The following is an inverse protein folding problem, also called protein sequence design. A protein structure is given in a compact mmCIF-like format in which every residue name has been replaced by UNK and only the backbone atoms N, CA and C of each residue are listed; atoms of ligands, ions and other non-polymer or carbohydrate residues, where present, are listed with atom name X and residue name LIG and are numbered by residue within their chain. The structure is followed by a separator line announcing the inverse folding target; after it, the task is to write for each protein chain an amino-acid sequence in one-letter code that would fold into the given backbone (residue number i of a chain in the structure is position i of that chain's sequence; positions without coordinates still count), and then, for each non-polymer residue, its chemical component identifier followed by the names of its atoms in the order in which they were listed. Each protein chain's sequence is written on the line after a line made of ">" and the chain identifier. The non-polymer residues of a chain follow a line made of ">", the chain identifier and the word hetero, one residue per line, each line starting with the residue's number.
data_IF_719303346914
#
_entry.id   IF_719303346914
#
_cell.length_a   1.000
_cell.length_b   1.000
_cell.length_c   1.000
_cell.angle_alpha   90.00
_cell.angle_beta   90.00
_cell.angle_gamma   90.00
#
_symmetry.space_group_name_H-M   'P 1'
#
loop_
_entity.id
_entity.type
_entity.pdbx_description
1 polymer ?
#
# COMPACT_ATOMS: atom_id res chain seq x y z
N UNK A 1 -0.70 18.67 10.02
CA UNK A 1 -2.21 17.56 9.78
C UNK A 1 -3.39 18.81 10.08
N UNK A 2 -3.86 19.55 9.38
CA UNK A 2 -4.46 20.14 9.94
C UNK A 2 -6.27 20.60 8.92
N UNK A 3 -6.36 19.82 7.46
CA UNK A 3 -7.31 20.63 6.82
C UNK A 3 -8.33 19.49 6.08
N UNK A 4 -8.18 17.63 6.67
CA UNK A 4 -8.63 16.77 6.24
C UNK A 4 -9.49 16.93 5.92
N UNK A 5 -10.24 17.06 7.34
CA UNK A 5 -11.76 17.10 7.99
C UNK A 5 -12.58 17.99 7.29
N UNK A 6 -12.09 19.21 6.73
CA UNK A 6 -12.55 20.55 6.08
C UNK A 6 -12.56 20.46 4.52
N UNK A 7 -11.00 19.35 3.89
CA UNK A 7 -10.96 19.07 2.76
C UNK A 7 -12.68 17.93 2.65
N UNK A 8 -12.65 16.98 3.41
CA UNK A 8 -13.68 15.97 3.45
C UNK A 8 -15.34 16.48 3.57
N UNK A 9 -15.25 17.45 4.34
CA UNK A 9 -16.70 18.29 4.45
C UNK A 9 -16.87 19.09 3.01
N UNK A 10 -15.88 19.92 2.40
CA UNK A 10 -16.46 20.21 0.92
C UNK A 10 -16.59 18.95 -0.03
N UNK A 11 -15.69 17.90 0.37
CA UNK A 11 -16.06 17.18 -0.51
C UNK A 11 -17.68 16.35 -0.99
N UNK A 12 -18.13 15.88 0.80
CA UNK A 12 -19.49 16.05 1.39
C UNK A 12 -20.29 16.91 0.32
N UNK A 13 -20.12 18.31 0.66
CA UNK A 13 -21.16 19.13 0.31
C UNK A 13 -21.16 18.77 -1.03
N UNK A 14 -19.90 18.83 -2.50
CA UNK A 14 -19.96 18.67 -3.12
C UNK A 14 -20.81 17.19 -3.49
N UNK A 15 -20.98 16.21 -3.05
CA UNK A 15 -21.96 15.15 -3.67
C UNK A 15 -20.80 13.97 -3.41
N UNK A 16 -19.84 14.00 -2.77
CA UNK A 16 -18.67 12.87 -2.55
C UNK A 16 -19.28 11.74 -1.56
N UNK A 17 -19.68 10.73 -1.46
CA UNK A 17 -19.83 9.71 -0.43
C UNK A 17 -18.63 8.76 -0.14
N UNK A 18 -17.80 8.76 -1.14
CA UNK A 18 -16.83 7.62 -0.54
C UNK A 18 -15.42 8.08 -1.22
N UNK A 19 -14.15 8.01 -0.03
CA UNK A 19 -12.54 8.56 -0.97
C UNK A 19 -12.30 7.02 -0.74
N UNK A 20 -11.45 6.59 -1.80
CA UNK A 20 -10.34 5.41 -1.25
C UNK A 20 -9.20 6.26 -1.71
N UNK A 21 -8.28 6.31 -0.43
CA UNK A 21 -6.99 6.35 0.03
C UNK A 21 -6.18 5.60 -0.68
N UNK A 22 -4.91 5.92 -1.70
CA UNK A 22 -3.86 5.13 -2.27
C UNK A 22 -2.96 4.94 -1.63
N UNK A 23 -2.68 3.29 -1.43
CA UNK A 23 -1.30 2.78 -0.91
C UNK A 23 -0.33 2.42 -2.20
N UNK A 24 1.08 3.27 -1.84
CA UNK A 24 1.28 3.44 -3.10
C UNK A 24 2.84 1.90 -2.70
N UNK A 25 2.88 1.81 -1.51
CA UNK A 25 3.68 0.49 -1.00
C UNK A 25 3.61 0.09 -0.06
N UNK A 26 3.96 -1.23 1.10
CA UNK A 26 3.67 -1.27 1.77
C UNK A 26 3.48 -0.72 2.71
N UNK A 27 4.53 0.26 3.49
CA UNK A 27 4.55 1.44 3.99
C UNK A 27 3.27 2.41 3.71
N UNK A 28 3.22 2.84 2.42
CA UNK A 28 2.14 3.62 2.36
C UNK A 28 0.53 3.17 2.57
N UNK A 29 0.49 1.92 2.15
CA UNK A 29 -1.01 1.06 2.40
C UNK A 29 -0.94 0.92 4.08
N UNK A 30 0.03 0.70 5.00
CA UNK A 30 -0.40 0.86 6.21
C UNK A 30 -0.42 1.80 6.37
N UNK A 31 0.04 3.03 6.29
CA UNK A 31 -0.43 4.50 7.00
C UNK A 31 -1.84 5.07 6.19
N UNK A 32 -1.98 4.48 4.98
CA UNK A 32 -3.38 4.75 4.62
C UNK A 32 -4.77 3.82 5.15
N UNK A 33 -4.75 2.82 5.28
CA UNK A 33 -5.23 2.02 6.67
C UNK A 33 -5.57 2.57 8.11
N UNK A 34 -4.52 3.24 8.84
CA UNK A 34 -4.15 3.69 9.88
C UNK A 34 -5.01 5.03 9.70
N UNK A 35 -5.16 5.95 8.79
CA UNK A 35 -5.78 7.03 8.82
C UNK A 35 -7.25 6.93 8.35
N UNK A 36 -7.48 5.55 7.56
CA UNK A 36 -8.95 5.45 7.49
C UNK A 36 -9.58 5.03 8.99
N UNK A 37 -9.01 4.48 9.59
CA UNK A 37 -9.08 3.73 10.74
C UNK A 37 -9.20 4.55 11.45
N UNK A 38 -8.22 5.87 11.68
CA UNK A 38 -8.35 6.95 12.98
C UNK A 38 -9.42 7.97 12.45
N UNK A 39 -9.83 7.78 11.17
CA UNK A 39 -10.98 8.44 10.31
C UNK A 39 -12.29 8.77 10.86
N UNK A 40 -12.43 6.72 10.76
CA UNK A 40 -13.71 6.43 11.42
C UNK A 40 -14.03 6.26 12.79
N UNK A 41 -12.82 6.32 13.52
CA UNK A 41 -12.99 6.27 14.78
C UNK A 41 -12.94 7.54 15.47
N UNK A 42 -13.16 8.52 15.00
CA UNK A 42 -13.00 10.20 15.29
C UNK A 42 -14.83 10.65 15.18
N UNK A 43 -14.85 11.68 15.59
CA UNK A 43 -16.19 12.40 15.97
C UNK A 43 -16.53 13.33 14.83
N UNK A 44 -15.23 13.74 14.35
CA UNK A 44 -15.53 15.10 13.07
C UNK A 44 -15.47 14.36 11.47
N UNK A 45 -15.72 13.05 11.74
CA UNK A 45 -16.21 12.05 10.46
C UNK A 45 -17.93 12.26 10.08
N UNK A 46 -18.61 12.33 11.37
CA UNK A 46 -20.39 12.72 11.34
C UNK A 46 -20.45 13.67 10.44
N UNK A 47 -19.94 14.53 10.59
CA UNK A 47 -20.16 15.81 9.90
C UNK A 47 -19.87 16.10 8.48
N UNK A 48 -18.81 15.37 8.05
CA UNK A 48 -18.24 15.26 6.50
C UNK A 48 -19.38 14.51 5.83
N UNK A 49 -20.08 13.31 6.10
CA UNK A 49 -20.86 12.25 5.44
C UNK A 49 -19.93 11.67 4.18
N UNK A 50 -18.40 11.57 4.27
CA UNK A 50 -17.80 10.75 3.52
C UNK A 50 -17.00 9.73 4.55
N UNK A 51 -17.53 8.60 3.44
CA UNK A 51 -16.91 7.26 4.13
C UNK A 51 -15.36 7.38 3.23
N UNK A 52 -14.00 6.90 3.72
CA UNK A 52 -13.19 6.24 3.32
C UNK A 52 -12.63 5.01 3.68
N UNK A 53 -12.25 4.41 2.15
CA UNK A 53 -11.32 3.23 2.20
C UNK A 53 -10.06 3.47 1.76
N UNK A 54 -9.34 2.59 1.55
CA UNK A 54 -7.95 2.47 1.21
C UNK A 54 -7.43 1.66 -0.10
N UNK A 55 -6.56 1.74 -0.89
CA UNK A 55 -5.74 0.19 -1.07
C UNK A 55 -4.73 0.03 -0.67
N UNK A 56 -4.09 -1.62 -1.27
CA UNK A 56 -3.01 -1.91 -0.35
C UNK A 56 -2.12 -2.74 -2.10
N UNK A 57 -1.04 -2.02 -2.03
CA UNK A 57 -0.15 -2.01 -3.52
C UNK A 57 1.11 -1.43 -3.00
N UNK A 58 1.52 -2.11 -4.76
CA UNK A 58 3.27 -1.36 -4.71
C UNK A 58 3.41 -0.62 -6.37
N UNK A 59 3.52 0.73 -5.86
CA UNK A 59 3.19 1.75 -6.88
C UNK A 59 4.75 1.21 -8.14
N UNK A 60 4.51 1.11 -9.43
CA UNK A 60 5.63 0.63 -10.33
C UNK A 60 6.87 1.31 -10.11
N UNK A 61 6.94 2.76 -9.35
CA UNK A 61 8.14 2.88 -9.36
C UNK A 61 8.92 2.47 -8.21
N UNK A 62 8.24 1.70 -6.97
CA UNK A 62 8.42 1.35 -5.78
C UNK A 62 9.16 -0.42 -5.87
N UNK A 63 8.84 -1.04 -6.92
CA UNK A 63 8.63 -2.47 -7.62
C UNK A 63 10.21 -3.06 -7.32
N UNK A 64 11.22 -2.07 -7.38
CA UNK A 64 12.39 -2.72 -7.14
C UNK A 64 12.38 -2.83 -5.61
N UNK A 65 12.00 -2.22 -4.96
CA UNK A 65 11.75 -2.80 -3.55
C UNK A 65 11.21 -3.98 -3.23
N UNK A 66 10.25 -4.43 -3.63
CA UNK A 66 10.40 -6.35 -3.70
C UNK A 66 10.78 -7.22 -4.15
N UNK A 67 12.27 -6.61 -3.95
CA UNK A 67 13.16 -7.15 -4.95
C UNK A 67 14.59 -7.06 -4.04
N UNK A 68 14.81 -8.25 -3.37
CA UNK A 68 16.01 -8.37 -2.37
C UNK A 68 17.01 -8.82 -3.50
N UNK A 69 18.18 -8.01 -3.61
CA UNK A 69 19.30 -8.35 -4.25
C UNK A 69 20.43 -8.99 -3.31
N UNK A 70 20.35 -10.22 -3.46
CA UNK A 70 21.52 -11.10 -2.20
C UNK A 70 22.78 -10.82 -2.90
N UNK A 71 23.23 -9.38 -3.33
CA UNK A 71 24.54 -9.26 -4.13
C UNK A 71 25.50 -8.03 -3.12
N UNK A 72 25.35 -8.48 -1.42
CA UNK A 72 26.21 -7.77 -0.58
C UNK A 72 26.63 -8.60 0.28
N UNK A 73 26.93 -9.58 -0.13
CA UNK A 73 27.74 -10.43 1.02
C UNK A 73 28.91 -11.38 0.28
N UNK A 74 30.10 -10.61 0.34
CA UNK A 74 31.37 -11.10 -0.50
C UNK A 74 31.52 -12.34 0.57
N UNK A 75 31.67 -13.65 -0.13
CA UNK A 75 31.51 -15.30 0.68
C UNK A 75 31.93 -15.85 -0.84
N UNK A 76 33.39 -16.55 -0.77
CA UNK A 76 33.74 -17.69 -1.31
C UNK A 76 33.12 -18.90 -1.06
N UNK A 77 32.49 -19.90 -1.59
CA UNK A 77 32.36 -21.17 -1.81
C UNK A 77 31.18 -21.53 -2.14
N UNK A 78 31.47 -22.51 -3.23
CA UNK A 78 31.32 -23.82 -3.70
C UNK A 78 29.76 -24.36 -3.14
N UNK A 79 28.75 -24.89 -4.26
CA UNK A 79 27.98 -26.01 -4.05
C UNK A 79 26.74 -25.57 -4.27
N UNK A 80 25.82 -26.10 -4.82
CA UNK A 80 24.60 -26.92 -4.97
C UNK A 80 23.21 -25.61 -5.31
N UNK A 81 23.29 -25.01 -6.59
CA UNK A 81 22.18 -24.16 -6.69
C UNK A 81 20.97 -24.88 -7.15
N UNK A 82 20.44 -25.19 -6.10
CA UNK A 82 18.80 -25.55 -6.65
C UNK A 82 18.76 -24.59 -7.51
N UNK A 83 17.28 -25.29 -8.37
CA UNK A 83 17.02 -24.28 -9.41
C UNK A 83 15.83 -23.58 -8.74
N UNK A 84 15.53 -23.24 -7.72
CA UNK A 84 14.90 -22.60 -6.91
C UNK A 84 15.32 -20.93 -7.29
N UNK A 85 14.99 -20.21 -8.53
CA UNK A 85 15.00 -19.03 -9.20
C UNK A 85 15.05 -17.85 -7.94
N UNK A 86 15.80 -16.89 -7.72
CA UNK A 86 15.62 -15.58 -7.05
C UNK A 86 14.82 -14.95 -7.11
N UNK A 87 14.04 -15.01 -7.95
CA UNK A 87 12.67 -14.53 -8.39
C UNK A 87 11.26 -15.06 -7.04
N UNK A 88 11.42 -16.87 -7.16
CA UNK A 88 10.93 -16.88 -6.04
C UNK A 88 10.43 -17.34 -4.69
N UNK A 89 12.24 -16.90 -4.34
CA UNK A 89 11.82 -16.68 -2.72
C UNK A 89 11.68 -15.09 -2.63
N UNK A 90 11.70 -14.70 -3.27
CA UNK A 90 11.62 -12.79 -3.37
C UNK A 90 10.25 -12.60 -3.02
N UNK A 91 9.25 -13.38 -3.25
CA UNK A 91 7.74 -13.16 -3.43
C UNK A 91 7.20 -13.73 -1.91
N UNK A 92 7.91 -14.82 -1.64
CA UNK A 92 7.57 -15.32 0.07
C UNK A 92 7.63 -14.29 1.33
N UNK A 93 9.13 -13.33 1.32
CA UNK A 93 8.89 -12.73 1.97
C UNK A 93 8.02 -11.32 1.99
N UNK A 94 7.14 -10.96 0.83
CA UNK A 94 6.52 -9.78 0.67
C UNK A 94 5.44 -10.17 0.55
N UNK A 95 4.84 -11.12 -0.45
CA UNK A 95 3.19 -11.45 -0.37
C UNK A 95 2.83 -11.56 1.35
N UNK A 96 3.07 -12.21 1.90
CA UNK A 96 2.65 -12.44 3.41
C UNK A 96 1.80 -10.97 3.76
N UNK A 97 2.93 -9.75 3.91
CA UNK A 97 2.40 -8.56 4.52
C UNK A 97 1.21 -7.56 3.64
N UNK A 98 1.60 -7.90 2.51
CA UNK A 98 0.16 -7.37 1.01
C UNK A 98 -0.63 -8.33 1.47
N UNK A 99 -0.67 -9.45 1.94
CA UNK A 99 -2.04 -10.41 1.99
C UNK A 99 -2.54 -9.90 3.30
N UNK A 100 -2.06 -9.81 4.95
CA UNK A 100 -2.34 -9.28 5.71
C UNK A 100 -3.02 -7.85 5.22
N UNK A 101 -2.62 -6.75 5.02
CA UNK A 101 -3.16 -6.01 4.34
C UNK A 101 -4.15 -5.63 3.99
N UNK A 102 -4.07 -6.24 2.86
CA UNK A 102 -5.09 -6.71 1.90
C UNK A 102 -6.39 -7.09 2.56
N UNK A 103 -5.98 -7.91 4.12
CA UNK A 103 -7.67 -8.64 4.49
C UNK A 103 -8.61 -7.46 5.32
N UNK A 104 -8.00 -6.56 5.48
CA UNK A 104 -8.55 -5.31 5.93
C UNK A 104 -9.26 -4.95 5.55
N UNK A 105 -10.89 -4.76 6.62
CA UNK A 105 -12.46 -4.61 6.30
C UNK A 105 -12.60 -3.59 5.18
N UNK A 106 -12.08 -2.21 5.09
CA UNK A 106 -11.49 -1.11 4.78
C UNK A 106 -10.40 -1.02 3.38
N UNK A 107 -9.63 -2.16 3.39
CA UNK A 107 -9.26 -2.08 2.31
C UNK A 107 -10.08 -2.92 1.37
N UNK A 108 -10.11 -2.15 -0.14
CA UNK A 108 -11.45 -2.61 -1.21
C UNK A 108 -10.77 -2.99 -2.50
N UNK A 109 -9.41 -2.45 -2.66
CA UNK A 109 -8.67 -2.85 -4.22
C UNK A 109 -7.39 -2.88 -3.76
N UNK A 110 -6.56 -3.69 -4.61
CA UNK A 110 -5.51 -4.13 -4.83
C UNK A 110 -4.99 -2.94 -5.59
N UNK A 111 -3.71 -2.21 -5.04
CA UNK A 111 -3.19 -0.94 -5.67
C UNK A 111 -2.29 -0.52 -4.66
N UNK A 112 -2.13 0.98 -5.59
CA UNK A 112 -1.77 1.12 -6.76
C UNK A 112 -0.53 0.60 -7.35
N UNK A 113 -0.78 -0.40 -8.31
CA UNK A 113 0.07 -1.08 -9.07
C UNK A 113 -0.10 -0.96 -11.06
N UNK A 114 0.83 -1.58 -11.61
CA UNK A 114 1.24 -0.95 -12.85
C UNK A 114 2.45 -1.65 -13.71
N UNK A 115 2.07 -0.44 -14.57
CA UNK A 115 3.62 0.46 -15.08
C UNK A 115 3.75 1.54 -15.47
N UNK A 116 4.89 2.17 -15.39
CA UNK A 116 4.73 3.56 -15.46
C UNK A 116 6.40 3.07 -16.72
N UNK A 117 6.38 3.57 -17.71
CA UNK A 117 7.05 3.83 -18.69
C UNK A 117 7.69 4.63 -19.02
N UNK A 118 7.53 6.24 -18.79
CA UNK A 118 7.53 7.65 -18.60
C UNK A 118 8.67 8.14 -17.46
N UNK A 119 9.13 7.36 -16.35
CA UNK A 119 9.88 7.81 -15.43
C UNK A 119 10.68 6.89 -14.94
N UNK A 120 12.15 7.37 -15.23
CA UNK A 120 13.36 6.54 -14.58
C UNK A 120 13.97 6.64 -13.49
#
# INVERSE_FOLDING_TARGET
>A
AGDVAAVLARAGAAGVRAVVVTGTSVEGSRRALKFVDEWHAGEEQKDAGVALFATVGVHPHDAKSCVVNHNSSGGTGDGETSEDTPEIQLLDSFLPTLRELAAHPRCVAIGECGLDFDRN
#
